data_IF_314825138744
#
_entry.id   IF_314825138744
#
_cell.length_a   1.000
_cell.length_b   1.000
_cell.length_c   1.000
_cell.angle_alpha   90.00
_cell.angle_beta   90.00
_cell.angle_gamma   90.00
#
_symmetry.space_group_name_H-M   'P 1'
#
loop_
_entity.id
_entity.type
_entity.pdbx_description
1 polymer ?
#
# COMPACT_ATOMS: atom_id res chain seq x y z
N UNK A 1 -20.60 11.23 1.40
CA UNK A 1 -19.99 10.75 0.37
C UNK A 1 -20.47 8.78 1.01
N UNK A 2 -20.59 7.75 0.13
CA UNK A 2 -20.91 6.21 0.36
C UNK A 2 -19.51 5.94 -0.60
N UNK A 3 -18.36 5.88 -0.12
CA UNK A 3 -17.39 5.02 -1.01
C UNK A 3 -17.15 3.59 -0.68
N UNK A 4 -17.26 2.89 -1.52
CA UNK A 4 -16.88 1.19 -1.31
C UNK A 4 -15.67 1.71 -0.88
N UNK A 5 -15.15 0.33 0.26
CA UNK A 5 -14.17 0.15 0.95
C UNK A 5 -12.66 -0.06 -0.03
N UNK A 6 -12.86 -0.85 -0.68
CA UNK A 6 -11.64 -1.08 -2.07
C UNK A 6 -11.55 0.46 -2.59
N UNK A 7 -12.24 1.51 -3.05
CA UNK A 7 -12.31 2.77 -3.53
C UNK A 7 -11.40 3.82 -2.52
N UNK A 8 -12.01 3.43 -1.39
CA UNK A 8 -11.21 4.53 -0.18
C UNK A 8 -9.69 4.12 0.11
N UNK A 9 -9.81 2.78 0.14
CA UNK A 9 -7.98 2.05 0.21
C UNK A 9 -7.07 2.66 -1.31
N UNK A 10 -7.92 2.21 -2.09
CA UNK A 10 -7.08 2.86 -3.36
C UNK A 10 -6.65 4.10 -3.22
N UNK A 11 -8.09 5.39 -2.61
CA UNK A 11 -7.33 6.85 -2.96
C UNK A 11 -6.61 6.70 -1.49
N UNK A 12 -6.52 6.30 -0.65
CA UNK A 12 -5.53 6.20 0.69
C UNK A 12 -4.53 5.75 -0.24
N UNK A 13 -4.07 4.36 -0.88
CA UNK A 13 -2.86 3.91 -0.67
C UNK A 13 -2.22 5.45 -2.64
N UNK A 14 -2.90 5.96 -3.09
CA UNK A 14 -2.31 6.65 -4.07
C UNK A 14 -2.13 8.28 -3.35
N UNK A 15 -2.58 8.54 -1.67
CA UNK A 15 -2.36 9.42 -1.41
C UNK A 15 -1.04 9.63 -0.66
N UNK A 16 -0.78 8.33 -0.09
CA UNK A 16 0.43 7.31 0.44
C UNK A 16 1.82 7.95 -0.77
N UNK A 17 1.48 6.61 -1.76
CA UNK A 17 2.12 7.20 -3.37
C UNK A 17 2.56 8.61 -3.10
N UNK A 18 1.75 9.89 -3.29
CA UNK A 18 2.22 10.99 -3.40
C UNK A 18 2.35 11.68 -2.92
N UNK A 19 2.72 11.23 -1.23
CA UNK A 19 3.37 11.72 -0.54
C UNK A 19 4.82 11.03 -0.44
N UNK A 20 5.31 10.49 -0.81
CA UNK A 20 6.37 9.33 -1.13
C UNK A 20 7.46 9.91 -2.23
N UNK A 21 6.06 11.04 -3.07
CA UNK A 21 6.78 11.88 -4.27
C UNK A 21 7.42 12.96 -3.89
N UNK A 22 7.07 13.86 -2.61
CA UNK A 22 7.19 14.71 -2.01
C UNK A 22 8.38 14.31 -1.43
N UNK A 23 8.31 13.53 -0.37
CA UNK A 23 9.70 13.05 0.43
C UNK A 23 11.09 12.60 -0.82
N UNK A 24 10.82 12.58 -2.08
CA UNK A 24 11.94 12.39 -2.87
C UNK A 24 12.33 13.68 -3.43
N UNK A 25 11.59 14.38 -3.78
CA UNK A 25 11.76 15.77 -3.94
C UNK A 25 12.85 16.40 -3.16
N UNK A 26 11.76 16.39 -1.90
CA UNK A 26 12.58 17.26 -0.58
C UNK A 26 13.83 16.73 -0.63
N UNK A 27 14.29 15.58 -0.70
CA UNK A 27 15.78 14.61 -0.86
C UNK A 27 16.64 15.02 -1.92
N UNK A 28 15.77 15.32 -3.32
CA UNK A 28 16.92 15.65 -3.91
C UNK A 28 17.05 16.90 -3.56
N UNK A 29 16.11 17.87 -2.89
CA UNK A 29 16.47 19.40 -2.87
C UNK A 29 17.67 19.55 -2.02
N UNK A 30 17.38 18.96 -1.01
CA UNK A 30 18.23 18.51 0.01
C UNK A 30 19.81 18.20 -0.06
N UNK A 31 19.56 17.32 -1.28
CA UNK A 31 21.09 16.99 -1.84
C UNK A 31 21.59 17.81 -2.47
N UNK A 32 21.06 18.58 -3.14
CA UNK A 32 21.68 19.53 -4.12
C UNK A 32 21.76 20.53 -3.06
N UNK A 33 21.29 21.23 -2.23
CA UNK A 33 21.32 22.34 -1.07
C UNK A 33 22.44 21.99 -0.41
N UNK A 34 23.40 20.94 -0.04
CA UNK A 34 24.46 20.56 0.29
C UNK A 34 25.76 20.55 -0.89
N UNK A 35 25.49 20.70 -2.27
CA UNK A 35 26.68 20.77 -2.87
C UNK A 35 27.11 22.48 -2.91
N UNK A 36 25.86 23.34 -2.76
CA UNK A 36 26.45 24.61 -2.55
C UNK A 36 26.92 24.83 -1.44
N UNK A 37 26.57 24.66 -0.02
CA UNK A 37 26.82 24.29 1.04
C UNK A 37 28.33 23.38 1.14
N UNK A 38 29.11 22.80 0.09
CA UNK A 38 30.32 22.16 0.55
C UNK A 38 30.41 20.90 1.21
N UNK A 39 29.38 20.66 1.83
CA UNK A 39 28.90 19.96 2.86
C UNK A 39 29.04 17.85 1.97
N UNK A 40 29.73 17.44 3.19
CA UNK A 40 29.80 15.58 2.66
C UNK A 40 28.68 15.25 2.26
N UNK A 41 28.41 14.64 1.23
CA UNK A 41 27.45 14.03 0.38
C UNK A 41 27.35 12.56 1.24
N UNK A 42 25.92 12.43 0.95
CA UNK A 42 25.66 10.87 1.59
C UNK A 42 25.35 10.33 0.18
N UNK A 43 25.14 8.80 0.18
CA UNK A 43 24.34 8.26 -0.74
C UNK A 43 22.62 8.43 -0.66
N UNK A 44 22.87 9.27 -2.12
CA UNK A 44 21.13 9.00 -2.15
C UNK A 44 20.38 7.84 -1.69
N UNK A 45 20.64 6.83 -2.40
CA UNK A 45 20.11 5.31 -1.66
C UNK A 45 20.22 5.04 -0.24
N UNK A 46 20.83 5.90 1.23
CA UNK A 46 21.17 5.98 2.28
C UNK A 46 19.17 6.69 2.91
N UNK A 47 19.24 7.90 2.19
CA UNK A 47 18.16 8.95 2.77
C UNK A 47 17.21 8.25 2.12
N UNK A 48 16.72 8.11 0.91
CA UNK A 48 15.50 7.76 0.54
C UNK A 48 16.30 6.55 -0.66
N UNK A 49 14.95 5.20 -0.49
CA UNK A 49 15.26 4.57 -1.44
C UNK A 49 13.42 4.47 -1.83
N UNK A 50 13.47 5.17 -2.62
CA UNK A 50 11.98 5.04 -3.11
C UNK A 50 11.41 3.73 -3.26
N UNK A 51 11.95 3.02 -4.16
CA UNK A 51 11.28 1.37 -4.41
C UNK A 51 11.13 0.41 -3.38
N UNK A 52 11.76 0.92 -2.62
CA UNK A 52 11.89 -0.05 -1.18
C UNK A 52 10.44 -0.15 -0.52
N UNK A 53 10.37 2.03 -0.22
CA UNK A 53 9.12 2.29 -0.32
C UNK A 53 7.79 2.19 -0.89
N UNK A 54 7.63 2.75 -1.91
CA UNK A 54 6.64 2.23 -2.41
C UNK A 54 6.04 0.65 -2.16
N UNK A 55 6.99 -0.45 -2.79
CA UNK A 55 6.71 -1.62 -2.26
C UNK A 55 6.41 -2.36 -1.29
N UNK A 56 6.94 -1.48 0.04
CA UNK A 56 5.99 -1.54 1.51
C UNK A 56 4.73 -0.45 1.39
N UNK A 57 4.49 0.60 0.64
CA UNK A 57 3.44 0.89 0.55
C UNK A 57 2.27 0.17 0.02
N UNK A 58 2.53 -0.17 -1.40
CA UNK A 58 1.57 -1.26 -2.23
C UNK A 58 1.88 -2.79 -1.34
N UNK A 59 2.46 -3.33 -0.69
CA UNK A 59 2.14 -4.37 0.09
C UNK A 59 1.33 -4.23 1.51
N UNK A 60 1.21 -2.93 1.98
CA UNK A 60 0.38 -2.95 3.14
C UNK A 60 -1.17 -2.51 3.08
N UNK A 61 -1.47 -2.22 1.36
CA UNK A 61 -2.55 -1.98 0.89
C UNK A 61 -2.79 -3.36 0.09
N UNK A 62 -2.50 -4.33 -0.58
CA UNK A 62 -2.76 -5.68 -0.92
C UNK A 62 -2.96 -6.62 0.52
N UNK A 63 -1.87 -6.58 1.41
CA UNK A 63 -2.42 -7.46 2.48
C UNK A 63 -4.18 -7.35 3.08
N UNK A 64 -4.58 -6.49 2.73
CA UNK A 64 -5.95 -6.19 3.11
C UNK A 64 -7.03 -7.32 2.36
N UNK A 65 -6.47 -6.98 0.44
CA UNK A 65 -7.61 -7.49 0.06
C UNK A 65 -7.40 -9.07 -0.73
N UNK A 66 -6.03 -9.40 -0.26
CA UNK A 66 -5.76 -11.15 0.01
C UNK A 66 -6.91 -12.06 1.19
N UNK A 67 -6.77 -11.04 2.40
CA UNK A 67 -7.29 -11.38 3.72
C UNK A 67 -8.67 -11.29 3.23
N UNK A 68 -9.62 -10.14 2.55
CA UNK A 68 -10.89 -10.34 2.87
C UNK A 68 -11.60 -11.60 1.40
N UNK A 69 -10.53 -12.14 0.12
CA UNK A 69 -10.72 -12.87 -0.47
C UNK A 69 -10.74 -14.03 -0.19
N UNK A 70 -9.86 -14.43 0.96
CA UNK A 70 -9.49 -15.86 1.85
C UNK A 70 -11.15 -15.75 2.39
N UNK A 71 -11.86 -14.98 3.28
CA UNK A 71 -12.52 -14.87 4.13
C UNK A 71 -13.84 -14.87 3.38
N UNK A 72 -13.91 -14.69 1.87
CA UNK A 72 -15.18 -14.77 1.18
C UNK A 72 -14.83 -16.53 0.91
N UNK A 73 -13.89 -16.61 0.29
CA UNK A 73 -14.24 -18.44 -0.18
C UNK A 73 -14.74 -19.41 0.91
N UNK A 74 -14.15 -19.05 2.45
CA UNK A 74 -14.64 -19.33 3.48
C UNK A 74 -15.91 -19.44 3.64
N UNK A 75 -16.50 -18.66 3.55
CA UNK A 75 -17.81 -18.39 3.66
C UNK A 75 -18.73 -19.25 2.77
N UNK A 76 -18.70 -18.75 1.08
CA UNK A 76 -19.22 -19.38 0.27
C UNK A 76 -19.23 -20.97 0.39
N UNK A 77 -17.87 -21.83 1.26
CA UNK A 77 -18.00 -23.23 1.13
C UNK A 77 -18.87 -23.46 2.53
N UNK A 78 -18.61 -22.66 3.46
CA UNK A 78 -19.77 -22.63 4.90
C UNK A 78 -21.61 -23.04 4.57
N UNK A 79 -21.87 -21.63 3.30
CA UNK A 79 -23.02 -21.58 2.62
C UNK A 79 -23.24 -22.83 1.82
N UNK A 80 -22.02 -23.35 1.02
CA UNK A 80 -22.62 -24.99 0.41
C UNK A 80 -22.81 -25.94 1.37
N UNK A 81 -22.09 -25.99 2.26
CA UNK A 81 -22.13 -27.09 3.32
C UNK A 81 -23.33 -26.85 3.96
N UNK A 82 -24.55 -25.47 4.23
CA UNK A 82 -25.29 -25.49 4.67
C UNK A 82 -26.37 -25.96 3.41
N UNK A 83 -26.46 -25.42 2.46
CA UNK A 83 -27.45 -25.73 1.53
C UNK A 83 -27.66 -27.07 1.58
N UNK A 84 -26.38 -27.90 0.78
CA UNK A 84 -26.28 -29.67 0.94
C UNK A 84 -26.75 -30.30 2.01
N UNK A 85 -27.03 -29.58 3.96
CA UNK A 85 -27.62 -30.28 4.96
C UNK A 85 -29.13 -30.01 4.89
N UNK A 86 -29.71 -28.68 4.14
CA UNK A 86 -30.40 -28.34 4.20
C UNK A 86 -31.89 -28.71 3.26
N UNK A 87 -31.41 -29.24 2.02
CA UNK A 87 -31.37 -30.18 0.94
C UNK A 87 -31.97 -31.65 1.55
N UNK A 88 -31.28 -32.14 2.38
CA UNK A 88 -31.79 -33.64 3.60
C UNK A 88 -32.59 -33.73 3.76
N UNK A 89 -33.51 -32.87 4.21
CA UNK A 89 -34.61 -33.06 5.35
C UNK A 89 -35.74 -32.99 4.09
#
# INVERSE_FOLDING_TARGET
MNCYLWELEAILEGLALRELDKQEQNAIFGFNLRYILNAKKPQMNKILNKKKAEDKIRKAFTRNQKQMNKNHHRLEKAMQALEHFKNRR
#
